data_IF_868299590550
#
_entry.id   IF_868299590550
#
_cell.length_a   1.000
_cell.length_b   1.000
_cell.length_c   1.000
_cell.angle_alpha   90.00
_cell.angle_beta   90.00
_cell.angle_gamma   90.00
#
_symmetry.space_group_name_H-M   'P 1'
#
loop_
_entity.id
_entity.type
_entity.pdbx_description
1 polymer ?
#
# COMPACT_ATOMS: atom_id res chain seq x y z
N UNK A 1 -26.86 38.84 12.11
CA UNK A 1 -26.88 38.40 11.00
C UNK A 1 -26.31 38.76 10.22
N UNK A 2 -25.31 38.26 9.42
CA UNK A 2 -24.13 38.28 8.33
C UNK A 2 -23.35 36.76 8.41
N UNK A 3 -24.29 36.28 7.23
CA UNK A 3 -23.78 34.87 6.16
C UNK A 3 -22.79 35.40 5.68
N UNK A 4 -21.44 34.17 6.28
CA UNK A 4 -20.27 34.38 5.76
C UNK A 4 -20.82 33.28 4.61
N UNK A 5 -19.85 33.74 3.75
CA UNK A 5 -19.93 33.13 2.04
C UNK A 5 -19.57 31.89 2.59
N UNK A 6 -20.52 30.96 2.59
CA UNK A 6 -19.98 29.76 2.10
C UNK A 6 -19.43 29.42 1.18
N UNK A 7 -18.22 29.25 1.33
CA UNK A 7 -16.78 28.71 -0.03
C UNK A 7 -17.41 27.53 -0.15
N UNK A 8 -17.49 27.45 -1.48
CA UNK A 8 -18.21 25.69 -2.30
C UNK A 8 -16.82 25.14 -2.08
N UNK A 9 -17.05 23.99 -1.37
CA UNK A 9 -16.06 22.73 -1.43
C UNK A 9 -15.79 21.98 -3.01
N UNK A 10 -16.15 22.82 -3.69
CA UNK A 10 -16.11 22.48 -5.44
C UNK A 10 -14.80 23.20 -5.88
N UNK A 11 -14.19 24.32 -5.36
CA UNK A 11 -13.28 24.76 -6.27
C UNK A 11 -11.95 24.90 -5.34
N UNK A 12 -12.05 24.42 -3.88
CA UNK A 12 -10.83 23.80 -3.31
C UNK A 12 -10.63 22.37 -3.81
N UNK A 13 -11.46 21.90 -4.35
CA UNK A 13 -11.48 20.83 -5.39
C UNK A 13 -11.05 20.46 -6.71
N UNK A 14 -9.94 21.25 -7.23
CA UNK A 14 -9.33 21.08 -8.17
C UNK A 14 -7.83 21.00 -8.63
N UNK A 15 -7.21 21.33 -7.19
CA UNK A 15 -5.38 21.00 -7.56
C UNK A 15 -5.72 19.07 -6.72
N UNK A 16 -6.07 19.29 -5.13
CA UNK A 16 -6.30 18.22 -4.69
C UNK A 16 -6.89 17.19 -4.44
N UNK A 17 -8.27 17.18 -5.53
CA UNK A 17 -9.80 16.94 -5.27
C UNK A 17 -10.42 16.30 -5.92
N UNK A 18 -9.99 15.63 -7.16
CA UNK A 18 -10.05 14.27 -7.48
C UNK A 18 -9.20 13.11 -7.11
N UNK A 19 -8.40 13.07 -6.04
CA UNK A 19 -7.54 12.52 -5.05
C UNK A 19 -8.86 11.44 -4.22
N UNK A 20 -9.08 10.21 -4.98
CA UNK A 20 -9.40 9.25 -4.34
C UNK A 20 -9.50 9.00 -2.86
N UNK A 21 -8.16 9.13 -2.51
CA UNK A 21 -6.88 9.29 -1.55
C UNK A 21 -7.69 10.31 -0.08
N UNK A 22 -7.99 11.28 -0.68
CA UNK A 22 -8.71 12.58 0.48
C UNK A 22 -9.11 12.03 1.80
N UNK A 23 -9.47 10.42 2.25
CA UNK A 23 -9.91 10.16 3.67
C UNK A 23 -8.78 9.51 4.32
N UNK A 24 -7.12 9.40 3.53
CA UNK A 24 -6.08 8.43 3.79
C UNK A 24 -5.02 9.21 4.06
N UNK A 25 -4.99 10.50 3.34
CA UNK A 25 -4.07 11.28 3.19
C UNK A 25 -3.92 12.47 4.52
N UNK A 26 -5.73 13.10 4.85
CA UNK A 26 -6.25 13.90 5.46
C UNK A 26 -7.23 13.75 5.98
N UNK A 27 -7.34 13.20 7.27
CA UNK A 27 -8.05 12.33 8.20
C UNK A 27 -9.43 13.37 8.65
N UNK A 28 -10.53 13.51 9.07
CA UNK A 28 -11.47 14.30 9.11
C UNK A 28 -10.86 14.89 10.72
N UNK A 29 -11.14 16.12 11.18
CA UNK A 29 -10.46 16.63 12.50
C UNK A 29 -9.28 17.61 11.97
N UNK A 30 -9.05 17.93 10.74
CA UNK A 30 -8.31 19.31 10.31
C UNK A 30 -9.54 20.33 9.98
N UNK A 31 -10.04 21.13 10.64
CA UNK A 31 -10.37 22.82 10.36
C UNK A 31 -9.62 23.26 8.64
N UNK A 32 -11.11 23.95 7.86
CA UNK A 32 -10.50 24.78 6.96
C UNK A 32 -9.10 25.50 6.81
N UNK A 33 -8.94 26.31 7.82
CA UNK A 33 -7.29 27.00 7.94
C UNK A 33 -6.48 26.13 8.34
N UNK A 34 -6.54 24.62 8.73
CA UNK A 34 -4.97 24.06 9.13
C UNK A 34 -5.01 23.39 7.74
N UNK A 35 -6.59 23.34 6.71
CA UNK A 35 -6.16 23.18 5.44
C UNK A 35 -5.03 23.48 4.42
N UNK A 36 -5.46 24.77 4.98
CA UNK A 36 -5.02 25.51 3.35
C UNK A 36 -3.26 25.44 3.90
N UNK A 37 -2.80 25.80 5.19
CA UNK A 37 -1.39 25.56 5.64
C UNK A 37 -0.93 24.26 5.10
N UNK A 38 -1.74 23.28 5.39
CA UNK A 38 -0.95 21.81 4.57
C UNK A 38 -1.01 21.96 3.04
N UNK A 39 -1.99 22.30 2.22
CA UNK A 39 -2.30 22.38 0.90
C UNK A 39 -0.72 23.41 0.25
N UNK A 40 -0.31 24.78 1.12
CA UNK A 40 0.82 25.64 0.92
C UNK A 40 2.30 24.94 0.99
N UNK A 41 2.24 23.39 1.41
CA UNK A 41 3.68 22.69 1.83
C UNK A 41 3.49 21.65 1.19
N UNK A 42 2.97 20.91 0.40
CA UNK A 42 2.69 19.65 -0.22
C UNK A 42 3.11 20.79 -1.69
N UNK A 43 4.65 20.17 -2.09
CA UNK A 43 4.71 20.44 -3.66
C UNK A 43 3.92 19.77 -4.39
N UNK A 44 4.23 20.18 -6.13
CA UNK A 44 3.04 19.56 -6.97
C UNK A 44 3.53 18.40 -7.20
N UNK A 45 2.74 17.63 -7.84
CA UNK A 45 2.45 16.30 -8.73
C UNK A 45 3.89 16.36 -9.47
N UNK A 46 4.15 15.14 -8.94
CA UNK A 46 5.56 14.94 -9.46
C UNK A 46 4.93 13.23 -10.43
N UNK A 47 5.25 13.18 -11.25
CA UNK A 47 5.12 12.59 -12.33
C UNK A 47 6.24 11.53 -12.43
N UNK A 48 6.04 10.11 -11.93
CA UNK A 48 7.21 9.16 -12.14
C UNK A 48 6.93 8.20 -13.25
N UNK A 49 8.11 7.89 -13.63
CA UNK A 49 7.97 6.64 -14.61
C UNK A 49 7.60 5.30 -14.00
N UNK A 50 7.63 3.86 -14.72
CA UNK A 50 7.55 2.78 -14.19
C UNK A 50 9.28 2.30 -14.28
N UNK A 51 9.52 2.00 -12.67
CA UNK A 51 10.86 1.66 -12.71
C UNK A 51 11.64 2.33 -12.51
N UNK A 52 11.47 3.88 -12.20
CA UNK A 52 12.05 5.02 -11.56
C UNK A 52 11.90 5.26 -10.01
N UNK A 53 13.22 5.34 -9.37
CA UNK A 53 13.20 5.19 -7.53
C UNK A 53 12.70 6.87 -7.48
N UNK A 54 11.85 6.95 -6.35
CA UNK A 54 11.83 8.12 -5.70
C UNK A 54 12.92 8.55 -4.94
N UNK A 55 13.67 7.50 -3.98
CA UNK A 55 14.92 7.49 -3.14
C UNK A 55 15.59 6.19 -3.18
N UNK A 56 16.99 6.26 -2.95
CA UNK A 56 17.93 5.04 -2.48
C UNK A 56 17.81 4.97 -1.32
N UNK A 57 18.56 4.28 -0.92
CA UNK A 57 19.40 3.63 0.12
C UNK A 57 20.24 4.56 0.50
N UNK A 58 20.48 5.18 1.55
CA UNK A 58 20.90 6.05 2.35
C UNK A 58 20.90 7.47 1.55
N UNK A 59 19.52 7.58 1.28
CA UNK A 59 20.09 9.06 0.93
C UNK A 59 19.05 9.85 2.14
N UNK A 60 19.70 11.15 2.15
CA UNK A 60 19.02 11.45 3.08
C UNK A 60 17.34 11.81 3.31
N UNK A 61 16.61 11.98 4.28
CA UNK A 61 15.04 12.30 4.28
C UNK A 61 14.69 14.05 3.97
N UNK A 62 14.52 13.98 2.61
CA UNK A 62 14.53 15.67 2.54
C UNK A 62 12.95 15.27 2.55
N UNK A 63 12.37 14.47 1.96
CA UNK A 63 10.65 14.54 2.07
C UNK A 63 10.06 13.10 1.68
N UNK A 64 8.59 13.24 2.22
CA UNK A 64 8.16 12.05 2.44
C UNK A 64 6.66 11.85 0.83
N UNK A 65 6.47 10.99 0.60
CA UNK A 65 5.75 10.44 -0.50
C UNK A 65 4.34 10.41 -0.21
N UNK A 66 3.54 10.78 -1.21
CA UNK A 66 2.04 10.07 -1.01
C UNK A 66 1.45 9.55 -2.23
N UNK A 67 1.40 8.54 -2.50
CA UNK A 67 0.93 7.93 -4.04
C UNK A 67 -0.82 8.40 -3.92
N UNK A 68 -0.44 9.06 -5.53
CA UNK A 68 -1.61 9.25 -6.04
C UNK A 68 -2.46 9.39 -6.27
N UNK A 69 -1.58 8.64 -8.10
CA UNK A 69 -2.23 7.28 -9.20
C UNK A 69 -0.61 6.45 -8.88
N UNK A 70 -0.98 5.12 -9.31
CA UNK A 70 0.00 4.40 -10.00
C UNK A 70 -0.21 3.21 -8.67
N UNK A 71 1.03 2.66 -8.48
CA UNK A 71 1.74 2.01 -7.51
C UNK A 71 3.10 1.66 -7.55
N UNK A 72 3.72 1.69 -6.00
CA UNK A 72 5.15 1.49 -5.55
C UNK A 72 5.23 0.55 -4.98
N UNK A 73 6.39 0.04 -4.34
CA UNK A 73 6.90 -0.74 -3.40
C UNK A 73 8.69 -0.16 -2.76
N UNK A 74 8.68 -0.39 -2.17
CA UNK A 74 9.98 -0.78 -1.09
C UNK A 74 10.75 -1.84 -1.28
N UNK A 75 12.12 -1.82 -1.67
CA UNK A 75 12.83 -2.76 -1.80
C UNK A 75 14.04 -2.61 -0.61
N UNK A 76 14.85 -3.90 -0.12
CA UNK A 76 16.41 -4.09 0.12
C UNK A 76 16.58 -4.68 -1.12
N UNK A 77 17.98 -4.34 -0.98
CA UNK A 77 18.66 -4.91 -2.01
C UNK A 77 20.07 -5.97 -1.17
N UNK A 78 20.43 -7.16 -1.23
CA UNK A 78 21.30 -7.61 -0.43
C UNK A 78 22.70 -7.48 -1.10
N UNK A 79 23.97 -8.15 -0.51
CA UNK A 79 24.72 -7.67 -0.99
C UNK A 79 25.15 -8.50 -1.74
N UNK A 80 24.81 -9.43 -2.49
CA UNK A 80 24.76 -10.25 -3.53
C UNK A 80 23.59 -9.69 -4.74
N UNK A 81 23.40 -8.22 -4.48
CA UNK A 81 22.30 -7.68 -5.42
C UNK A 81 20.72 -8.47 -5.61
N UNK A 82 20.49 -8.84 -4.88
CA UNK A 82 19.06 -9.53 -4.85
C UNK A 82 17.84 -8.59 -4.17
N UNK A 83 17.09 -8.95 -4.97
CA UNK A 83 16.11 -7.42 -4.14
C UNK A 83 14.54 -8.30 -3.74
N UNK A 84 14.75 -7.67 -2.48
CA UNK A 84 13.80 -8.19 -1.63
C UNK A 84 12.61 -7.12 -1.55
N UNK A 85 11.35 -7.60 -2.05
CA UNK A 85 9.89 -6.56 -1.49
C UNK A 85 9.94 -6.71 -0.24
N UNK A 86 9.63 -5.29 0.22
CA UNK A 86 9.59 -5.00 1.77
C UNK A 86 7.67 -4.87 1.88
N UNK A 87 7.55 -4.29 0.87
CA UNK A 87 6.10 -3.59 1.28
C UNK A 87 5.58 -3.51 -0.43
N UNK A 88 4.47 -2.86 -0.66
CA UNK A 88 3.53 -2.23 -1.96
C UNK A 88 2.96 -0.97 -0.74
N UNK A 89 3.32 -0.18 -1.93
CA UNK A 89 2.24 0.97 -1.60
C UNK A 89 1.09 1.56 -2.85
N UNK A 90 -0.20 1.45 -2.00
CA UNK A 90 -1.04 1.76 -3.00
C UNK A 90 -1.43 3.00 -3.48
N UNK A 91 -2.41 4.16 -4.05
CA UNK A 91 -2.98 5.35 -3.70
C UNK A 91 -3.32 5.39 -2.30
N UNK A 92 -2.91 6.64 -2.15
CA UNK A 92 -3.12 6.94 -0.66
C UNK A 92 -2.50 6.70 0.16
N UNK A 93 -1.30 5.42 0.20
CA UNK A 93 -0.14 5.05 1.55
C UNK A 93 0.90 6.54 1.48
N UNK A 94 1.61 6.07 2.38
CA UNK A 94 2.76 7.24 1.78
C UNK A 94 4.04 6.14 2.39
N UNK A 95 5.12 6.59 1.64
CA UNK A 95 6.29 6.38 1.10
C UNK A 95 7.51 7.07 1.96
N UNK A 96 8.41 6.21 2.11
CA UNK A 96 9.52 6.95 2.79
C UNK A 96 9.61 7.27 4.23
N UNK A 97 8.26 6.58 4.61
CA UNK A 97 8.52 6.51 6.21
C UNK A 97 9.72 5.63 7.23
N UNK A 98 10.42 5.13 6.60
CA UNK A 98 11.40 4.24 7.08
C UNK A 98 12.73 5.11 7.32
N UNK A 99 12.56 5.94 6.87
CA UNK A 99 13.76 7.36 7.27
C UNK A 99 13.63 8.22 8.45
N UNK A 100 12.12 8.13 9.06
CA UNK A 100 11.85 9.13 10.14
C UNK A 100 12.55 8.93 11.27
N UNK A 101 13.26 7.69 11.40
CA UNK A 101 14.21 7.52 12.74
C UNK A 101 15.48 8.14 12.59
N UNK A 102 15.67 7.97 11.56
CA UNK A 102 17.48 8.03 11.18
C UNK A 102 17.70 8.88 10.72
N UNK A 103 16.91 9.59 9.97
CA UNK A 103 17.50 10.65 9.34
C UNK A 103 17.92 9.95 7.41
N UNK A 104 17.86 9.13 7.52
CA UNK A 104 18.11 8.60 6.06
C UNK A 104 17.19 7.18 5.61
N UNK A 105 17.56 6.65 3.93
CA UNK A 105 16.46 5.94 3.73
C UNK A 105 17.42 4.62 4.15
N UNK A 106 16.32 3.47 4.57
CA UNK A 106 17.16 1.96 4.46
C UNK A 106 16.12 1.33 4.14
N UNK A 107 15.76 1.87 2.46
CA UNK A 107 15.46 1.16 1.70
C UNK A 107 15.05 2.15 0.53
N UNK A 108 14.92 1.12 -0.59
CA UNK A 108 14.71 2.02 -1.99
C UNK A 108 13.29 1.76 -2.32
N UNK A 109 12.61 3.34 -2.80
CA UNK A 109 11.41 3.33 -3.16
C UNK A 109 10.88 3.05 -4.62
N UNK A 110 10.37 2.17 -5.24
CA UNK A 110 10.64 2.58 -6.51
C UNK A 110 8.73 2.50 -7.12
N UNK A 111 8.98 2.91 -8.57
CA UNK A 111 7.58 2.70 -9.07
C UNK A 111 7.52 1.41 -9.82
N UNK A 112 5.99 0.33 -9.65
CA UNK A 112 5.69 -0.41 -10.35
C UNK A 112 5.42 -0.21 -11.54
N UNK A 113 3.85 1.25 -11.49
CA UNK A 113 3.62 1.83 -12.66
C UNK A 113 4.08 2.94 -13.10
N UNK A 114 4.19 3.13 -13.81
CA UNK A 114 3.78 4.90 -14.39
C UNK A 114 2.88 5.58 -13.41
N UNK A 115 3.13 6.61 -12.51
CA UNK A 115 2.18 7.49 -11.54
C UNK A 115 2.70 8.84 -11.45
N UNK A 116 1.58 9.40 -10.43
CA UNK A 116 2.07 10.47 -9.56
C UNK A 116 1.77 10.44 -8.26
N UNK A 117 3.28 11.31 -7.32
CA UNK A 117 3.23 11.13 -6.25
C UNK A 117 2.92 12.82 -5.70
N UNK A 118 2.22 12.92 -4.27
CA UNK A 118 2.82 14.13 -3.68
C UNK A 118 4.26 13.90 -2.84
N UNK A 119 5.03 15.37 -3.18
CA UNK A 119 6.05 15.40 -2.07
C UNK A 119 5.81 16.21 -1.52
N UNK A 120 6.20 15.59 -0.19
CA UNK A 120 5.90 16.63 0.90
C UNK A 120 7.11 16.79 1.73
N UNK A 121 7.78 17.89 1.79
CA UNK A 121 8.89 17.90 2.26
C UNK A 121 9.10 18.23 3.65
N UNK A 122 9.97 17.27 4.38
CA UNK A 122 10.33 16.86 5.70
C UNK A 122 9.96 17.78 6.91
N UNK A 123 10.70 18.88 6.69
CA UNK A 123 11.00 20.37 7.37
C UNK A 123 9.66 21.09 7.67
N UNK A 124 9.03 21.14 5.86
CA UNK A 124 7.88 21.71 6.21
C UNK A 124 6.88 21.08 7.10
N UNK A 125 6.23 19.48 6.98
CA UNK A 125 5.55 18.95 7.38
C UNK A 125 5.94 18.68 9.14
N UNK A 126 6.96 18.85 9.02
CA UNK A 126 7.49 18.88 10.84
C UNK A 126 7.19 19.80 11.85
N UNK A 127 7.36 20.76 11.17
CA UNK A 127 7.18 22.46 11.03
C UNK A 127 5.29 22.75 11.47
N UNK A 128 4.81 22.18 10.55
CA UNK A 128 3.61 22.50 10.17
C UNK A 128 2.67 21.03 11.28
N UNK A 129 3.06 20.41 11.29
CA UNK A 129 2.70 18.96 12.68
C UNK A 129 2.79 19.67 14.00
N UNK A 130 3.84 20.61 13.95
CA UNK A 130 4.39 20.91 15.28
C UNK A 130 3.21 21.99 15.95
N UNK A 131 2.41 23.02 15.30
CA UNK A 131 1.81 23.88 15.26
C UNK A 131 0.72 23.17 15.40
N UNK A 132 0.01 21.94 14.54
CA UNK A 132 -1.36 21.64 14.28
C UNK A 132 -1.48 20.20 15.33
N UNK A 133 -1.90 20.11 16.25
CA UNK A 133 -2.35 19.02 16.61
C UNK A 133 -3.43 17.65 16.21
N UNK A 134 -3.91 17.58 15.75
CA UNK A 134 -4.61 17.19 14.90
C UNK A 134 -3.89 16.25 13.42
N UNK A 135 -2.70 16.98 12.86
CA UNK A 135 -1.96 16.75 11.98
C UNK A 135 -0.88 15.47 12.50
N UNK A 136 -0.48 16.16 13.98
CA UNK A 136 0.28 15.36 15.09
C UNK A 136 0.14 13.71 15.03
N UNK A 137 -1.13 14.13 15.52
CA UNK A 137 -1.98 12.69 15.83
C UNK A 137 -2.32 11.99 14.76
N UNK A 138 -2.38 12.26 13.57
CA UNK A 138 -2.69 11.72 12.55
C UNK A 138 -1.17 11.01 11.77
N UNK A 139 -0.14 11.91 12.05
CA UNK A 139 0.68 11.25 11.66
C UNK A 139 1.55 10.12 12.43
N UNK A 140 1.15 10.15 14.02
CA UNK A 140 1.26 9.07 14.96
C UNK A 140 0.50 7.99 14.19
N UNK A 141 -0.58 8.25 14.02
CA UNK A 141 -1.55 7.41 13.45
C UNK A 141 -1.10 6.15 12.30
N UNK A 142 -0.59 6.94 11.06
CA UNK A 142 -0.06 6.50 9.66
C UNK A 142 0.97 5.61 9.87
N UNK A 143 2.24 6.48 10.76
CA UNK A 143 3.09 5.30 11.46
C UNK A 143 2.71 4.02 12.17
N UNK A 144 1.85 4.06 13.47
CA UNK A 144 1.16 2.83 13.51
C UNK A 144 0.72 1.99 12.81
N UNK A 145 0.31 2.31 11.59
CA UNK A 145 -0.52 1.42 10.87
C UNK A 145 0.53 0.83 9.96
N UNK A 146 1.41 1.84 9.60
CA UNK A 146 2.95 1.15 8.86
C UNK A 146 3.61 0.13 9.60
N UNK A 147 3.82 0.47 11.06
CA UNK A 147 3.84 -1.02 11.63
C UNK A 147 3.32 -2.08 11.96
N UNK A 148 2.12 -1.74 12.21
CA UNK A 148 0.92 -3.15 11.69
C UNK A 148 0.79 -3.46 10.31
N UNK A 149 1.38 -3.01 9.40
CA UNK A 149 1.63 -3.68 8.16
C UNK A 149 2.84 -4.27 8.44
N UNK A 150 3.87 -3.81 8.20
CA UNK A 150 5.47 -4.65 8.83
C UNK A 150 5.04 -5.85 9.57
N UNK A 151 4.06 -6.06 10.83
CA UNK A 151 3.18 -7.06 11.72
C UNK A 151 2.79 -8.41 10.84
N UNK A 152 1.84 -7.53 10.17
CA UNK A 152 1.11 -8.41 9.40
C UNK A 152 2.38 -9.17 8.38
N UNK A 153 3.20 -8.54 8.01
CA UNK A 153 4.18 -9.27 6.57
C UNK A 153 4.66 -10.43 7.50
N UNK A 154 5.22 -9.64 8.74
CA UNK A 154 5.89 -10.74 9.08
C UNK A 154 4.87 -12.79 9.58
N UNK A 155 3.70 -11.72 10.11
CA UNK A 155 2.87 -13.11 10.05
C UNK A 155 2.21 -14.00 8.73
N UNK A 156 2.68 -12.85 7.61
CA UNK A 156 2.56 -14.33 6.37
C UNK A 156 4.25 -14.62 6.00
N UNK A 157 5.47 -14.59 6.21
CA UNK A 157 6.72 -14.63 6.20
C UNK A 157 6.34 -16.33 7.44
N UNK A 158 6.13 -16.23 8.35
CA UNK A 158 5.83 -17.07 9.67
C UNK A 158 5.25 -18.60 8.87
N UNK A 159 3.92 -17.99 7.91
CA UNK A 159 3.33 -19.39 8.07
C UNK A 159 3.60 -20.19 6.56
N UNK A 160 3.56 -21.33 7.41
CA UNK A 160 4.25 -22.55 6.32
C UNK A 160 3.96 -23.07 4.99
N UNK A 161 2.59 -22.68 4.72
CA UNK A 161 2.11 -23.32 3.18
C UNK A 161 2.03 -21.98 2.52
N UNK A 162 2.48 -22.13 1.20
CA UNK A 162 2.41 -21.17 0.13
C UNK A 162 1.02 -21.00 -0.23
N UNK A 163 -0.34 -21.50 -0.34
CA UNK A 163 -1.34 -21.01 -0.18
C UNK A 163 -2.17 -19.81 0.63
N UNK A 164 -1.42 -20.55 2.05
CA UNK A 164 -2.17 -19.65 3.18
C UNK A 164 -1.57 -17.87 2.78
N UNK A 165 -0.35 -18.33 2.94
CA UNK A 165 0.17 -17.13 2.17
C UNK A 165 -0.12 -16.42 0.88
N UNK A 166 -0.18 -16.51 0.20
CA UNK A 166 -1.43 -16.34 -1.46
C UNK A 166 -2.79 -15.61 -1.05
N UNK A 167 -3.18 -16.47 0.13
CA UNK A 167 -4.47 -16.12 0.04
C UNK A 167 -4.84 -14.68 1.03
N UNK A 168 -4.14 -15.11 2.36
CA UNK A 168 -3.59 -13.93 3.17
C UNK A 168 -3.01 -12.49 2.35
N UNK A 169 -1.94 -12.29 1.45
CA UNK A 169 -1.72 -11.64 0.43
C UNK A 169 -2.62 -10.82 -0.34
N UNK A 170 -3.76 -11.40 -1.12
CA UNK A 170 -4.91 -11.39 -1.76
C UNK A 170 -5.96 -10.63 -0.98
N UNK A 171 -6.31 -11.07 0.25
CA UNK A 171 -7.27 -10.77 1.02
C UNK A 171 -6.60 -9.54 1.77
N UNK A 172 -5.70 -8.81 2.10
CA UNK A 172 -4.93 -7.72 2.50
C UNK A 172 -5.25 -6.80 1.91
N UNK A 173 -4.95 -7.22 0.54
CA UNK A 173 -5.09 -6.24 -0.65
C UNK A 173 -6.43 -6.00 -1.49
N UNK A 174 -7.76 -6.72 -1.08
CA UNK A 174 -8.87 -6.19 -1.36
C UNK A 174 -9.32 -5.53 0.19
N UNK A 175 -8.75 -5.21 1.08
CA UNK A 175 -9.31 -4.87 2.52
C UNK A 175 -8.78 -3.26 2.30
N UNK A 176 -7.25 -3.27 1.59
CA UNK A 176 -6.70 -2.10 1.05
C UNK A 176 -7.28 -0.98 0.35
N UNK A 177 -7.71 -2.26 -0.61
CA UNK A 177 -8.60 -1.31 -2.35
C UNK A 177 -9.91 -0.75 -1.71
N UNK A 178 -10.71 -1.61 -0.41
CA UNK A 178 -11.98 -0.81 0.16
C UNK A 178 -12.09 -0.08 0.86
N UNK A 179 -10.51 0.33 1.57
CA UNK A 179 -10.01 1.99 1.98
C UNK A 179 -10.19 3.36 1.11
N UNK A 180 -10.04 2.71 -0.11
CA UNK A 180 -9.72 3.66 -1.03
C UNK A 180 -10.96 3.78 -1.77
N UNK A 181 -12.42 3.09 -1.52
CA UNK A 181 -13.44 3.36 -2.22
C UNK A 181 -13.76 2.04 -3.21
N UNK A 182 -12.30 1.46 -3.62
CA UNK A 182 -12.45 0.54 -4.52
C UNK A 182 -13.29 -0.85 -4.18
N UNK A 183 -12.96 -1.87 -5.35
CA UNK A 183 -13.41 -2.91 -5.03
C UNK A 183 -12.37 -4.06 -4.45
N UNK A 184 -12.91 -4.75 -3.00
CA UNK A 184 -12.43 -5.11 -2.26
C UNK A 184 -12.63 -6.83 -3.06
N UNK A 185 -13.08 -7.29 -3.99
CA UNK A 185 -13.45 -8.29 -4.80
C UNK A 185 -12.90 -8.35 -6.27
N UNK A 186 -13.17 -7.45 -6.51
CA UNK A 186 -12.50 -7.08 -8.16
C UNK A 186 -11.01 -6.00 -8.53
N UNK A 187 -9.91 -6.09 -8.29
CA UNK A 187 -8.77 -5.64 -8.61
C UNK A 187 -7.72 -5.53 -9.07
N UNK A 188 -6.81 -4.72 -9.67
CA UNK A 188 -5.50 -5.05 -10.88
C UNK A 188 -4.63 -5.45 -9.86
N UNK A 189 -3.61 -6.07 -9.89
CA UNK A 189 -2.39 -6.53 -9.55
C UNK A 189 -1.38 -5.28 -10.11
N UNK A 190 -0.60 -4.36 -9.36
CA UNK A 190 0.25 -3.64 -10.28
C UNK A 190 1.46 -4.33 -10.49
N UNK A 191 1.97 -5.06 -9.55
CA UNK A 191 2.73 -5.53 -9.36
C UNK A 191 2.93 -6.83 -10.00
N UNK A 192 4.08 -7.56 -10.44
CA UNK A 192 4.17 -9.26 -11.37
C UNK A 192 4.44 -10.08 -10.07
N UNK A 193 4.23 -11.17 -11.00
CA UNK A 193 4.64 -12.55 -9.97
C UNK A 193 5.59 -12.74 -9.05
N UNK A 194 6.70 -12.32 -9.64
CA UNK A 194 7.95 -12.13 -9.14
C UNK A 194 8.10 -11.21 -8.09
N UNK A 195 7.29 -9.95 -8.33
CA UNK A 195 7.58 -8.99 -7.12
C UNK A 195 6.73 -9.54 -5.83
N UNK A 196 5.61 -10.11 -6.34
CA UNK A 196 4.83 -11.04 -5.27
C UNK A 196 5.45 -12.69 -4.64
N UNK A 197 6.52 -12.87 -5.36
CA UNK A 197 7.33 -14.54 -4.77
C UNK A 197 8.22 -13.76 -4.01
N UNK A 198 9.03 -12.35 -4.46
CA UNK A 198 9.76 -11.74 -3.29
C UNK A 198 9.32 -11.18 -1.81
N UNK A 199 8.09 -10.45 -2.27
CA UNK A 199 7.47 -9.85 -1.14
C UNK A 199 6.88 -11.67 0.13
N UNK A 200 6.12 -12.69 -0.38
CA UNK A 200 6.01 -13.82 0.30
C UNK A 200 6.85 -15.05 0.38
N UNK A 201 8.54 -14.23 0.31
CA UNK A 201 9.66 -15.43 0.39
C UNK A 201 9.05 -16.58 -0.20
N UNK A 202 8.50 -16.84 -1.35
CA UNK A 202 8.34 -18.09 -1.84
C UNK A 202 9.05 -17.74 -3.60
N UNK A 203 9.16 -18.94 -4.00
CA UNK A 203 9.79 -18.89 -5.65
C UNK A 203 8.64 -18.52 -6.47
N UNK A 204 8.89 -18.21 -7.66
CA UNK A 204 7.83 -17.61 -8.71
C UNK A 204 6.77 -18.54 -9.06
N UNK A 205 7.51 -19.74 -9.14
CA UNK A 205 6.90 -21.10 -9.56
C UNK A 205 6.02 -21.21 -8.84
N UNK A 206 6.39 -21.27 -7.52
CA UNK A 206 5.36 -21.50 -6.09
C UNK A 206 4.23 -20.60 -6.15
N UNK A 207 4.15 -19.52 -6.16
CA UNK A 207 3.63 -18.22 -6.29
C UNK A 207 2.23 -18.67 -7.95
N UNK A 208 3.32 -19.14 -9.15
CA UNK A 208 2.48 -19.10 -10.14
C UNK A 208 1.48 -20.44 -9.74
N UNK A 209 1.92 -21.81 -9.17
CA UNK A 209 0.90 -23.00 -9.11
C UNK A 209 0.03 -21.81 -8.11
N UNK A 210 0.41 -21.90 -7.03
CA UNK A 210 -0.68 -21.34 -5.75
C UNK A 210 -1.93 -20.25 -6.84
N UNK A 211 -1.45 -19.43 -7.11
CA UNK A 211 -2.89 -18.80 -7.90
C UNK A 211 -3.77 -19.64 -9.35
N UNK A 212 -2.55 -20.72 -10.11
CA UNK A 212 -4.04 -21.70 -10.48
C UNK A 212 -4.61 -22.69 -9.61
N UNK A 213 -4.01 -23.07 -8.48
CA UNK A 213 -4.51 -23.89 -7.58
C UNK A 213 -6.15 -23.41 -6.77
N UNK A 214 -5.74 -21.92 -6.58
CA UNK A 214 -7.02 -20.89 -5.93
C UNK A 214 -8.00 -20.68 -7.50
N UNK A 215 -7.79 -20.62 -8.54
CA UNK A 215 -8.58 -20.53 -9.52
C UNK A 215 -9.26 -22.32 -9.95
N UNK A 216 -8.80 -23.12 -9.66
CA UNK A 216 -9.19 -24.33 -10.15
C UNK A 216 -9.97 -24.80 -9.10
N UNK A 217 -9.82 -24.33 -7.74
CA UNK A 217 -10.82 -24.24 -6.63
C UNK A 217 -11.98 -23.76 -6.81
N UNK A 218 -11.62 -22.54 -7.51
CA UNK A 218 -12.99 -21.27 -8.04
C UNK A 218 -12.92 -20.87 -6.76
N UNK A 219 -11.80 -20.55 -5.87
CA UNK A 219 -11.63 -19.38 -4.94
C UNK A 219 -11.34 -17.91 -5.98
N UNK A 220 -11.00 -17.76 -6.48
CA UNK A 220 -11.01 -16.65 -7.44
C UNK A 220 -10.81 -16.74 -9.11
N UNK A 221 -10.93 -15.70 -9.99
CA UNK A 221 -10.59 -15.60 -10.85
C UNK A 221 -9.67 -15.03 -11.60
N UNK A 222 -8.98 -14.95 -12.45
CA UNK A 222 -7.63 -14.37 -12.84
C UNK A 222 -7.87 -14.14 -14.23
N UNK A 223 -7.52 -13.08 -15.00
CA UNK A 223 -7.41 -12.87 -16.28
C UNK A 223 -5.99 -11.58 -16.94
N UNK A 224 -5.31 -12.17 -16.84
CA UNK A 224 -3.88 -11.51 -16.74
C UNK A 224 -3.71 -10.56 -15.72
N UNK A 225 -3.60 -9.61 -15.13
CA UNK A 225 -3.27 -8.95 -14.01
C UNK A 225 -4.80 -8.23 -13.15
N UNK A 226 -5.77 -8.79 -13.47
CA UNK A 226 -7.02 -8.50 -13.00
C UNK A 226 -7.50 -10.15 -11.99
N UNK A 227 -7.92 -10.07 -10.72
CA UNK A 227 -7.94 -10.64 -10.46
C UNK A 227 -9.50 -10.13 -9.75
N UNK A 228 -10.11 -11.30 -9.37
CA UNK A 228 -11.79 -11.44 -8.98
C UNK A 228 -11.63 -12.63 -7.99
N UNK A 229 -12.47 -12.25 -6.94
CA UNK A 229 -12.61 -13.14 -5.59
C UNK A 229 -13.98 -13.48 -5.62
N UNK A 230 -13.74 -14.76 -6.12
CA UNK A 230 -15.49 -15.22 -6.07
C UNK A 230 -15.90 -16.47 -4.83
N UNK A 231 -15.13 -16.45 -3.92
CA UNK A 231 -15.60 -17.10 -2.76
C UNK A 231 -14.75 -16.23 -1.82
N UNK A 232 -14.97 -15.53 -1.21
CA UNK A 232 -14.73 -14.42 0.09
C UNK A 232 -14.33 -15.54 1.25
N UNK A 233 -15.65 -16.34 1.55
CA UNK A 233 -15.60 -17.16 2.79
C UNK A 233 -14.36 -18.26 2.30
N UNK A 234 -14.18 -18.68 1.80
CA UNK A 234 -12.79 -19.49 1.22
C UNK A 234 -11.50 -18.89 1.15
N UNK A 235 -11.37 -17.75 0.77
CA UNK A 235 -10.47 -17.24 0.94
C UNK A 235 -9.81 -16.75 1.99
N UNK A 236 -10.71 -16.53 3.30
CA UNK A 236 -10.38 -15.84 4.23
C UNK A 236 -10.41 -17.55 5.55
N UNK A 237 -10.76 -18.34 5.20
CA UNK A 237 -10.61 -19.99 5.83
C UNK A 237 -9.35 -20.61 5.31
N UNK A 238 -8.95 -19.95 3.91
CA UNK A 238 -7.56 -20.42 3.67
C UNK A 238 -6.66 -19.84 4.48
N UNK A 239 -6.74 -18.15 4.44
CA UNK A 239 -5.92 -17.08 4.53
C UNK A 239 -5.66 -17.66 6.11
N UNK A 240 -6.29 -18.38 7.18
CA UNK A 240 -6.33 -18.18 8.47
C UNK A 240 -5.69 -19.82 8.85
N UNK A 241 -5.02 -20.62 7.86
CA UNK A 241 -4.65 -21.87 7.80
C UNK A 241 -6.03 -23.31 7.97
N UNK A 242 -7.03 -22.92 7.51
CA UNK A 242 -8.33 -23.58 7.88
C UNK A 242 -7.83 -25.16 6.90
N UNK A 243 -7.82 -25.76 7.87
CA UNK A 243 -7.29 -27.56 7.48
C UNK A 243 -8.37 -27.52 6.28
N UNK A 244 -7.33 -28.21 5.19
CA UNK A 244 -7.78 -28.63 3.69
C UNK A 244 -8.43 -29.82 4.13
N UNK A 245 -9.94 -29.76 4.35
CA UNK A 245 -10.90 -31.05 4.18
C UNK A 245 -10.35 -31.65 2.88
N UNK A 246 -9.51 -32.18 2.84
CA UNK A 246 -9.22 -32.69 1.01
C UNK A 246 -8.15 -33.61 0.76
N UNK A 247 -7.65 -34.74 2.09
CA UNK A 247 -6.71 -35.71 1.83
C UNK A 247 -7.66 -37.27 2.59
N UNK A 248 -8.67 -37.02 0.88
CA UNK A 248 -9.34 -37.97 0.78
C UNK A 248 -9.11 -39.12 -0.29
N UNK A 249 -8.00 -38.80 -0.66
CA UNK A 249 -7.97 -39.59 -1.94
C UNK A 249 -6.50 -40.52 -2.41
N UNK A 250 -5.53 -40.73 -1.30
CA UNK A 250 -4.40 -41.62 -1.90
C UNK A 250 -4.19 -42.49 -0.04
N UNK A 251 -4.80 -43.60 -0.16
CA UNK A 251 -4.85 -44.91 0.93
C UNK A 251 -5.70 -45.59 0.18
N UNK A 252 -5.39 -46.52 -1.12
CA UNK A 252 -6.14 -47.74 -1.49
C UNK A 252 -4.58 -47.71 -2.21
N UNK A 253 -3.79 -49.22 -1.48
CA UNK A 253 -2.98 -50.22 -2.09
C UNK A 253 -2.93 -51.03 -0.49
#
# INVERSE_FOLDING_TARGET
MSESPVLDLIQLRRGCTYCSVRQLCLPGGIGADEMLRLDQIVQRRRPIARGERLFRLGDALTAVYVTRDGAFKSVSISEDGEEQVLGFHLPGELIGLDALGSGEHRCEGVALTAGNVCEIPYDQLSMVAAQIPSLQQQLLRVIGQSVGRDHDHLGILVRRQANERIALFLHSLGERYRNVGQSDRQFQLPMSREDIARFLGLALETVSRGFSRLQDDGVIAVTGRRVEILNVAELIRLAHGGDSAGDSRQRRA
#
